data_IF_154068530853
#
_entry.id   IF_154068530853
#
_cell.length_a   1.000
_cell.length_b   1.000
_cell.length_c   1.000
_cell.angle_alpha   90.00
_cell.angle_beta   90.00
_cell.angle_gamma   90.00
#
_symmetry.space_group_name_H-M   'P 1'
#
loop_
_entity.id
_entity.type
_entity.pdbx_description
1 polymer ?
#
# COMPACT_ATOMS: atom_id res chain seq x y z
N UNK A 1 26.34 -3.48 14.40
CA UNK A 1 25.80 -2.30 13.38
C UNK A 1 26.09 -2.39 12.09
N UNK A 2 27.68 -2.75 11.45
CA UNK A 2 28.12 -2.76 10.43
C UNK A 2 27.64 -4.31 9.65
N UNK A 3 27.17 -5.24 10.64
CA UNK A 3 26.91 -6.54 9.82
C UNK A 3 25.22 -6.78 9.88
N UNK A 4 24.63 -5.82 10.19
CA UNK A 4 23.20 -5.49 10.03
C UNK A 4 22.96 -4.79 8.88
N UNK A 5 23.33 -3.76 8.60
CA UNK A 5 23.44 -2.74 7.60
C UNK A 5 24.13 -3.90 6.42
N UNK A 6 24.63 -4.72 5.86
CA UNK A 6 25.28 -5.69 5.34
C UNK A 6 24.15 -7.06 4.94
N UNK A 7 23.70 -7.32 6.05
CA UNK A 7 22.05 -8.05 5.91
C UNK A 7 21.47 -7.36 5.50
N UNK A 8 20.87 -6.41 5.19
CA UNK A 8 19.55 -4.95 4.78
C UNK A 8 19.71 -5.26 3.07
N UNK A 9 21.44 -5.48 2.44
CA UNK A 9 21.76 -5.53 1.19
C UNK A 9 21.57 -7.34 0.97
N UNK A 10 21.97 -7.96 1.49
CA UNK A 10 21.76 -9.70 1.36
C UNK A 10 20.67 -10.26 0.91
N UNK A 11 19.55 -9.78 0.83
CA UNK A 11 17.74 -10.09 0.98
C UNK A 11 17.95 -10.96 -0.82
N UNK A 12 18.61 -11.26 -1.49
CA UNK A 12 18.92 -11.98 -2.77
C UNK A 12 20.17 -13.20 -2.79
N UNK A 13 20.77 -13.30 -1.79
CA UNK A 13 21.61 -14.12 -2.01
C UNK A 13 21.49 -15.43 -0.65
N UNK A 14 20.79 -14.88 0.20
CA UNK A 14 20.68 -16.10 1.13
C UNK A 14 19.35 -16.69 1.10
N UNK A 15 18.71 -16.91 -0.06
CA UNK A 15 17.56 -17.06 -0.69
C UNK A 15 17.37 -18.69 -1.15
N UNK A 16 18.65 -19.09 -1.13
CA UNK A 16 18.87 -20.48 -1.32
C UNK A 16 18.44 -21.71 -0.86
N UNK A 17 18.31 -21.94 0.68
CA UNK A 17 17.83 -22.55 1.64
C UNK A 17 16.93 -21.77 2.60
N UNK A 18 15.68 -22.80 2.88
CA UNK A 18 14.92 -22.41 4.52
C UNK A 18 15.72 -21.72 5.10
N UNK A 19 16.87 -22.62 5.91
CA UNK A 19 18.15 -21.66 6.23
C UNK A 19 18.54 -20.19 6.54
N UNK A 20 18.28 -19.65 5.35
CA UNK A 20 18.69 -18.46 4.81
C UNK A 20 17.30 -17.28 5.25
N UNK A 21 16.10 -18.43 4.48
CA UNK A 21 14.89 -17.19 5.04
C UNK A 21 14.81 -17.10 6.54
N UNK A 22 15.04 -18.29 7.27
CA UNK A 22 14.89 -18.41 8.51
C UNK A 22 15.60 -17.18 9.18
N UNK A 23 16.87 -16.84 9.00
CA UNK A 23 17.61 -15.75 9.30
C UNK A 23 17.69 -14.56 8.33
N UNK A 24 17.37 -14.44 7.34
CA UNK A 24 16.54 -12.57 7.19
C UNK A 24 15.26 -12.41 7.98
N UNK A 25 14.48 -13.35 8.54
CA UNK A 25 13.28 -13.03 9.25
C UNK A 25 13.73 -12.42 10.25
N UNK A 26 14.38 -13.04 11.15
CA UNK A 26 15.10 -12.73 12.59
C UNK A 26 15.28 -11.53 11.92
N UNK A 27 16.18 -10.67 11.75
CA UNK A 27 16.55 -9.36 11.40
C UNK A 27 15.89 -8.51 10.94
N UNK A 28 14.93 -8.91 10.02
CA UNK A 28 13.56 -7.99 10.21
C UNK A 28 12.54 -8.08 11.23
N UNK A 29 12.44 -9.19 12.05
CA UNK A 29 11.55 -9.37 13.27
C UNK A 29 11.89 -7.97 14.42
N UNK A 30 13.37 -8.10 14.65
CA UNK A 30 14.01 -6.99 15.20
C UNK A 30 13.39 -6.63 15.17
N UNK A 31 14.13 -5.75 14.12
CA UNK A 31 13.04 -3.77 13.76
C UNK A 31 11.59 -4.03 14.29
N UNK A 32 11.00 -4.61 13.43
CA UNK A 32 9.63 -4.90 13.34
C UNK A 32 8.74 -4.85 14.90
N UNK A 33 9.67 -5.54 15.89
CA UNK A 33 9.30 -5.55 17.26
C UNK A 33 9.51 -4.19 17.72
N UNK A 34 11.26 -4.19 17.71
CA UNK A 34 11.58 -2.76 18.07
C UNK A 34 11.03 -1.36 17.68
N UNK A 35 10.37 -1.16 16.86
CA UNK A 35 8.86 -0.40 16.27
C UNK A 35 7.79 -0.65 16.38
N UNK A 36 6.99 -1.67 17.19
CA UNK A 36 6.18 -1.84 17.83
C UNK A 36 6.32 -1.31 19.45
N UNK A 37 7.10 -1.24 20.01
CA UNK A 37 7.50 -0.19 20.91
C UNK A 37 8.06 -1.81 22.00
N UNK A 38 8.97 -2.82 21.39
CA UNK A 38 9.47 -4.07 22.51
C UNK A 38 11.12 -3.56 23.06
N UNK A 39 11.51 -3.85 23.89
CA UNK A 39 12.59 -4.08 24.56
C UNK A 39 13.63 -5.20 23.85
N UNK A 40 14.01 -5.23 22.40
CA UNK A 40 15.27 -5.93 22.02
C UNK A 40 16.44 -5.66 21.79
N UNK A 41 17.07 -5.27 23.05
CA UNK A 41 18.42 -4.89 23.44
C UNK A 41 19.06 -6.39 23.64
N UNK A 42 18.48 -6.94 24.35
CA UNK A 42 19.11 -8.22 24.92
C UNK A 42 19.53 -9.15 23.52
N UNK A 43 18.35 -9.38 22.82
CA UNK A 43 18.39 -10.03 21.27
C UNK A 43 19.61 -9.69 20.47
N UNK A 44 19.75 -8.43 20.57
CA UNK A 44 20.45 -7.46 19.61
C UNK A 44 22.21 -7.56 20.09
N UNK A 45 22.07 -7.84 21.58
CA UNK A 45 23.39 -8.34 21.96
C UNK A 45 23.61 -9.60 21.39
N UNK A 46 22.83 -10.82 21.89
CA UNK A 46 23.23 -12.01 21.30
C UNK A 46 23.73 -11.95 20.12
N UNK A 47 22.73 -11.16 19.02
CA UNK A 47 23.49 -11.20 17.33
C UNK A 47 24.83 -10.25 17.57
N UNK A 48 25.07 -9.70 18.08
CA UNK A 48 26.62 -8.61 17.78
C UNK A 48 27.94 -9.91 18.53
N UNK A 49 28.11 -10.72 19.09
CA UNK A 49 28.33 -11.71 20.17
C UNK A 49 28.35 -13.55 19.15
N UNK A 50 27.28 -13.64 17.90
CA UNK A 50 27.24 -14.63 17.38
C UNK A 50 27.28 -14.03 15.81
N UNK A 51 27.80 -14.59 15.08
CA UNK A 51 27.18 -14.19 13.56
C UNK A 51 25.89 -14.83 12.99
N UNK A 52 24.97 -14.20 12.64
CA UNK A 52 23.59 -14.78 12.06
C UNK A 52 23.58 -15.56 11.38
N UNK A 53 24.65 -15.53 10.57
CA UNK A 53 24.69 -16.56 9.28
C UNK A 53 25.66 -17.69 10.18
N UNK A 54 25.80 -18.48 11.26
CA UNK A 54 25.89 -19.35 12.21
C UNK A 54 25.33 -19.72 13.04
N UNK A 55 23.99 -19.33 13.06
CA UNK A 55 22.97 -19.63 14.08
C UNK A 55 22.37 -21.02 13.45
N UNK A 56 21.96 -22.11 14.32
CA UNK A 56 21.08 -23.36 13.49
C UNK A 56 19.52 -22.83 14.11
N UNK A 57 19.21 -24.20 12.91
CA UNK A 57 17.62 -23.65 12.43
C UNK A 57 16.81 -23.38 14.05
N UNK A 58 17.21 -24.70 15.06
CA UNK A 58 17.01 -24.38 16.10
C UNK A 58 17.29 -23.15 17.37
N UNK A 59 18.04 -22.55 17.25
CA UNK A 59 18.72 -21.55 17.50
C UNK A 59 17.66 -19.87 16.84
N UNK A 60 17.54 -20.04 16.25
CA UNK A 60 16.68 -18.66 15.01
C UNK A 60 15.21 -18.59 15.33
N UNK A 61 14.72 -20.25 15.39
CA UNK A 61 13.25 -20.50 15.75
C UNK A 61 13.17 -19.84 17.29
N UNK A 62 14.17 -20.20 18.14
CA UNK A 62 13.93 -20.04 19.72
C UNK A 62 14.14 -18.71 19.91
N UNK A 63 15.00 -17.48 19.10
CA UNK A 63 15.13 -16.14 19.36
C UNK A 63 13.82 -15.84 19.19
N UNK A 64 13.03 -16.15 17.50
CA UNK A 64 11.76 -15.93 16.73
C UNK A 64 10.73 -15.81 17.80
N UNK A 65 10.99 -17.04 18.34
CA UNK A 65 9.78 -17.25 19.98
C UNK A 65 9.79 -16.14 20.97
N UNK A 66 10.86 -15.98 20.88
CA UNK A 66 11.44 -15.02 22.27
C UNK A 66 10.75 -13.57 21.78
N UNK A 67 11.18 -13.24 20.25
CA UNK A 67 10.89 -12.14 19.97
C UNK A 67 9.37 -11.85 19.76
N UNK A 68 8.87 -12.70 19.69
CA UNK A 68 6.97 -12.37 19.73
C UNK A 68 6.70 -12.40 20.91
N UNK A 69 7.31 -12.70 22.04
CA UNK A 69 6.42 -13.37 23.39
C UNK A 69 6.97 -11.86 24.40
N UNK A 70 8.03 -11.00 23.54
CA UNK A 70 8.16 -9.65 24.16
C UNK A 70 7.48 -8.73 25.01
N UNK A 71 7.13 -8.25 25.78
CA UNK A 71 5.99 -7.06 26.15
C UNK A 71 6.55 -6.00 25.31
N UNK A 72 5.18 -5.38 25.09
CA UNK A 72 5.63 -3.71 24.68
C UNK A 72 6.16 -2.87 25.76
N UNK A 73 7.08 -2.33 25.69
CA UNK A 73 7.71 -1.18 26.83
C UNK A 73 6.16 -0.26 27.47
N UNK A 74 6.61 0.05 28.87
CA UNK A 74 6.34 1.18 29.66
C UNK A 74 6.41 2.54 28.60
N UNK A 75 5.92 3.27 28.40
CA UNK A 75 5.99 4.21 27.97
C UNK A 75 5.84 4.21 26.26
N UNK A 76 5.36 3.47 25.50
CA UNK A 76 6.05 3.48 24.11
C UNK A 76 3.96 4.51 23.72
N UNK A 77 3.16 5.04 24.39
CA UNK A 77 2.51 5.70 24.19
C UNK A 77 1.31 5.94 22.91
N UNK A 78 1.85 4.86 22.45
CA UNK A 78 0.77 4.03 21.12
C UNK A 78 -0.23 3.31 21.86
N UNK A 79 -1.58 3.14 21.35
CA UNK A 79 -2.74 1.92 21.79
C UNK A 79 -3.03 1.62 19.60
N UNK A 80 -2.57 0.20 19.75
CA UNK A 80 -2.63 -0.12 18.59
C UNK A 80 -3.08 -2.14 18.33
N UNK A 81 -4.32 -2.08 18.85
CA UNK A 81 -5.19 -3.16 18.61
C UNK A 81 -4.90 -3.72 17.52
N UNK A 82 -4.68 -4.97 17.33
CA UNK A 82 -4.98 -5.92 15.88
C UNK A 82 -6.27 -6.63 15.15
N UNK A 83 -6.95 -6.49 16.75
CA UNK A 83 -8.77 -6.95 16.44
C UNK A 83 -9.71 -5.95 15.70
N UNK A 84 -10.85 -6.54 15.00
CA UNK A 84 -11.38 -5.11 14.68
C UNK A 84 -12.00 -4.98 15.93
N UNK A 85 -12.30 -5.66 17.34
CA UNK A 85 -13.35 -4.40 17.92
C UNK A 85 -12.41 -3.85 18.85
N UNK A 86 -11.56 -4.39 19.05
CA UNK A 86 -10.39 -3.15 19.70
C UNK A 86 -9.75 -2.08 19.06
N UNK A 87 -9.82 -1.93 17.67
CA UNK A 87 -9.67 -1.02 16.80
C UNK A 87 -10.85 -0.10 17.06
N UNK A 88 -12.08 -0.46 16.91
CA UNK A 88 -13.28 0.26 16.68
C UNK A 88 -13.42 0.64 17.92
N UNK A 89 -13.23 0.15 19.22
CA UNK A 89 -12.87 0.88 20.51
C UNK A 89 -12.05 2.12 20.39
N UNK A 90 -10.73 2.18 20.04
CA UNK A 90 -9.35 2.77 19.83
C UNK A 90 -9.59 4.26 18.96
N UNK A 91 -10.88 3.91 18.27
CA UNK A 91 -11.02 5.11 17.19
C UNK A 91 -11.12 6.44 17.99
N UNK A 92 -11.44 7.68 17.06
CA UNK A 92 -11.93 9.20 17.41
C UNK A 92 -13.88 8.93 17.34
N UNK A 93 -14.45 9.43 18.00
CA UNK A 93 -15.39 9.87 17.77
C UNK A 93 -15.52 10.03 16.22
N UNK A 94 -16.49 9.67 14.95
CA UNK A 94 -16.70 10.51 13.64
C UNK A 94 -17.94 11.51 14.02
N UNK A 95 -17.76 12.65 12.89
CA UNK A 95 -18.44 13.29 12.85
C UNK A 95 -19.90 12.91 11.40
N UNK A 96 -20.75 13.56 11.17
CA UNK A 96 -21.92 13.38 10.54
C UNK A 96 -21.15 13.65 8.93
N UNK A 97 -21.46 12.63 8.11
CA UNK A 97 -20.78 12.85 6.97
C UNK A 97 -21.98 13.35 5.82
N UNK A 98 -21.94 14.13 4.91
CA UNK A 98 -22.58 14.29 3.71
C UNK A 98 -23.41 12.76 3.29
N UNK A 99 -24.66 13.61 2.62
CA UNK A 99 -25.87 12.89 1.95
C UNK A 99 -24.60 12.26 0.37
N UNK A 100 -25.00 11.10 0.34
CA UNK A 100 -24.19 10.47 -0.82
C UNK A 100 -25.32 10.66 -2.31
N UNK A 101 -24.36 11.56 -2.79
CA UNK A 101 -25.09 11.93 -4.42
C UNK A 101 -24.53 10.54 -5.44
N UNK A 102 -25.73 9.51 -6.20
CA UNK A 102 -25.56 8.41 -6.94
C UNK A 102 -25.21 9.09 -8.29
N UNK A 103 -25.43 10.35 -8.76
CA UNK A 103 -25.69 11.13 -10.23
C UNK A 103 -24.44 10.89 -10.58
N UNK A 104 -23.46 11.51 -9.67
CA UNK A 104 -21.53 11.42 -10.38
C UNK A 104 -20.87 10.46 -10.17
N UNK A 105 -21.34 9.38 -9.31
CA UNK A 105 -21.12 7.75 -8.94
C UNK A 105 -20.11 7.01 -9.64
N UNK A 106 -20.68 6.94 -11.02
CA UNK A 106 -20.34 6.43 -12.34
C UNK A 106 -18.74 6.76 -12.90
N UNK A 107 -19.41 8.10 -13.19
CA UNK A 107 -18.10 8.69 -13.42
C UNK A 107 -16.49 9.06 -12.66
N UNK A 108 -16.94 8.98 -11.43
CA UNK A 108 -16.42 9.13 -10.31
C UNK A 108 -15.14 7.85 -10.20
N UNK A 109 -16.22 6.60 -10.46
CA UNK A 109 -15.62 5.36 -9.83
C UNK A 109 -14.66 5.34 -11.47
N UNK A 110 -15.11 5.56 -12.57
CA UNK A 110 -14.39 5.28 -13.76
C UNK A 110 -13.19 6.18 -13.91
N UNK A 111 -13.13 7.42 -13.25
CA UNK A 111 -11.78 8.55 -12.45
C UNK A 111 -11.48 7.42 -11.66
N UNK A 112 -11.49 6.66 -10.68
CA UNK A 112 -10.83 6.41 -9.92
C UNK A 112 -9.84 5.27 -10.67
N UNK A 113 -10.60 4.38 -11.06
CA UNK A 113 -10.09 3.29 -11.38
C UNK A 113 -8.72 3.70 -12.67
N UNK A 114 -9.07 4.73 -13.35
CA UNK A 114 -8.43 5.28 -14.33
C UNK A 114 -6.95 5.85 -13.69
N UNK A 115 -7.84 6.58 -12.97
CA UNK A 115 -6.36 7.63 -11.91
C UNK A 115 -5.47 6.46 -11.40
N UNK A 116 -6.05 5.47 -10.46
CA UNK A 116 -4.68 4.19 -9.98
C UNK A 116 -4.19 3.99 -10.97
N UNK A 117 -4.64 3.45 -12.45
CA UNK A 117 -4.01 2.64 -13.48
C UNK A 117 -2.71 3.69 -13.56
N UNK A 118 -2.93 5.42 -13.77
CA UNK A 118 -1.89 5.79 -14.46
C UNK A 118 -1.06 6.14 -13.27
N UNK A 119 -1.83 6.64 -12.24
CA UNK A 119 -0.82 6.49 -11.20
C UNK A 119 0.24 5.96 -10.71
N UNK A 120 -0.57 4.41 -10.71
CA UNK A 120 0.91 3.29 -10.97
C UNK A 120 1.33 2.56 -11.99
N UNK A 121 1.39 3.37 -12.83
CA UNK A 121 2.16 2.79 -14.36
C UNK A 121 3.27 4.18 -14.30
N UNK A 122 2.53 5.20 -14.06
CA UNK A 122 3.63 6.52 -13.72
C UNK A 122 5.15 6.34 -12.84
N UNK A 123 4.51 5.36 -11.53
CA UNK A 123 5.65 5.47 -10.79
C UNK A 123 6.51 4.08 -11.05
N UNK A 124 6.21 3.11 -11.58
CA UNK A 124 7.34 1.70 -12.08
C UNK A 124 8.21 2.60 -12.35
N UNK A 125 9.04 2.91 -13.60
CA UNK A 125 9.93 3.13 -13.68
C UNK A 125 11.01 3.41 -12.78
N UNK A 126 10.51 4.11 -11.86
CA UNK A 126 11.34 4.88 -10.82
C UNK A 126 11.37 4.23 -9.45
N UNK A 127 10.56 2.65 -9.63
CA UNK A 127 10.51 2.27 -8.43
C UNK A 127 11.89 2.08 -7.95
N UNK A 128 11.81 2.17 -5.85
CA UNK A 128 13.10 1.94 -5.18
C UNK A 128 14.12 2.84 -5.64
N UNK A 129 13.76 4.37 -6.16
CA UNK A 129 14.29 5.51 -6.19
C UNK A 129 14.08 6.26 -4.86
N UNK A 130 15.50 7.44 -5.16
CA UNK A 130 14.77 8.16 -3.37
C UNK A 130 14.46 9.14 -4.24
N UNK A 131 13.73 10.16 -3.92
CA UNK A 131 13.49 11.28 -4.09
C UNK A 131 14.44 12.06 -4.80
N UNK A 132 15.80 12.40 -3.89
CA UNK A 132 16.91 12.62 -4.32
C UNK A 132 17.35 11.96 -5.58
N UNK A 133 17.25 10.62 -6.18
CA UNK A 133 17.25 10.26 -7.23
C UNK A 133 16.34 10.71 -8.70
N UNK A 134 15.12 10.99 -8.04
CA UNK A 134 14.07 11.02 -9.65
C UNK A 134 14.63 12.49 -9.40
N UNK A 135 14.51 13.42 -8.45
CA UNK A 135 15.19 14.86 -8.82
C UNK A 135 16.22 14.61 -9.60
N UNK A 136 17.75 14.13 -8.97
CA UNK A 136 18.66 14.03 -10.30
C UNK A 136 18.46 13.88 -12.07
N UNK A 137 17.53 12.91 -12.11
CA UNK A 137 16.87 12.35 -13.21
C UNK A 137 15.95 13.52 -13.91
N UNK A 138 15.24 14.20 -13.07
CA UNK A 138 14.27 15.03 -13.80
C UNK A 138 15.20 16.53 -13.96
N UNK A 139 15.71 16.88 -13.44
CA UNK A 139 16.57 17.69 -13.83
C UNK A 139 17.79 17.46 -15.00
N UNK A 140 18.09 16.30 -15.01
CA UNK A 140 18.55 16.35 -16.22
C UNK A 140 17.98 16.18 -17.60
N UNK A 141 16.95 15.95 -17.58
CA UNK A 141 15.90 15.72 -18.45
C UNK A 141 15.04 17.34 -18.72
N UNK A 142 15.54 18.19 -18.11
CA UNK A 142 15.25 19.54 -17.83
C UNK A 142 13.57 19.77 -17.76
N UNK A 143 13.03 18.97 -16.57
CA UNK A 143 11.70 19.24 -16.61
C UNK A 143 11.38 19.66 -14.94
N UNK A 144 10.51 20.31 -14.42
CA UNK A 144 10.34 21.22 -13.26
C UNK A 144 9.95 19.91 -12.21
N UNK A 145 8.95 18.83 -13.04
CA UNK A 145 8.61 17.80 -12.10
C UNK A 145 7.77 16.73 -13.13
N UNK A 146 7.44 15.30 -11.94
CA UNK A 146 6.65 14.57 -13.15
C UNK A 146 4.93 14.84 -13.29
N UNK A 147 5.00 15.67 -14.46
CA UNK A 147 3.51 15.93 -15.10
C UNK A 147 3.06 15.03 -16.26
N UNK A 148 3.97 14.27 -16.26
CA UNK A 148 3.66 13.50 -17.27
C UNK A 148 4.40 11.61 -17.15
N UNK A 149 4.49 10.81 -17.86
CA UNK A 149 4.74 9.52 -17.91
C UNK A 149 6.21 9.78 -17.91
N UNK A 150 7.26 9.04 -17.14
CA UNK A 150 8.79 8.81 -17.55
C UNK A 150 9.25 8.48 -18.66
N UNK A 151 9.94 9.15 -19.50
CA UNK A 151 10.79 9.12 -20.65
C UNK A 151 11.84 8.27 -20.62
N UNK A 152 12.27 6.91 -20.97
CA UNK A 152 13.69 6.33 -21.03
C UNK A 152 14.85 7.07 -21.88
N UNK A 153 15.62 7.86 -21.15
CA UNK A 153 16.82 7.84 -21.45
C UNK A 153 18.23 7.02 -21.45
N UNK A 154 18.89 6.81 -22.30
CA UNK A 154 20.04 6.39 -22.45
C UNK A 154 21.40 6.79 -22.87
N UNK A 155 22.46 6.54 -21.99
CA UNK A 155 22.25 6.34 -20.82
C UNK A 155 21.61 6.57 -19.79
N UNK A 156 21.06 5.96 -18.57
CA UNK A 156 20.53 5.99 -17.39
C UNK A 156 21.35 7.42 -16.73
N UNK A 157 20.98 8.79 -16.52
CA UNK A 157 21.36 9.95 -16.51
C UNK A 157 21.79 10.09 -15.33
N UNK A 158 20.72 8.84 -13.76
CA UNK A 158 21.46 8.67 -12.39
C UNK A 158 22.75 7.64 -12.41
N UNK A 159 23.74 8.12 -11.38
CA UNK A 159 24.62 7.41 -11.50
C UNK A 159 24.24 6.23 -10.48
N UNK A 160 24.97 5.14 -10.89
CA UNK A 160 24.69 3.74 -10.16
C UNK A 160 23.03 3.38 -10.04
N UNK A 161 22.15 3.96 -11.34
CA UNK A 161 20.94 2.96 -11.25
C UNK A 161 20.78 2.62 -12.31
N UNK A 162 19.94 1.80 -12.57
CA UNK A 162 19.15 0.98 -13.44
C UNK A 162 17.84 1.28 -13.17
N UNK A 163 17.38 1.20 -14.51
CA UNK A 163 15.78 1.39 -14.98
C UNK A 163 14.81 -0.10 -13.99
N UNK A 164 14.06 0.48 -13.59
CA UNK A 164 13.35 -0.99 -13.02
C UNK A 164 12.95 -1.80 -14.14
N UNK A 165 12.40 -3.27 -13.60
CA UNK A 165 12.40 -4.47 -14.53
C UNK A 165 11.50 -4.48 -15.35
N UNK A 166 10.57 -3.42 -15.21
CA UNK A 166 9.16 -3.21 -15.67
C UNK A 166 8.96 -1.99 -16.75
N UNK A 167 9.91 -1.25 -16.56
CA UNK A 167 9.97 0.37 -17.12
C UNK A 167 10.04 0.57 -19.04
N UNK A 168 10.17 -0.85 -19.45
CA UNK A 168 10.30 -1.05 -20.82
C UNK A 168 8.81 -0.86 -21.45
N UNK A 169 7.70 -1.52 -20.10
CA UNK A 169 6.76 -1.25 -20.49
C UNK A 169 5.55 0.07 -20.01
N UNK A 170 6.50 0.63 -19.20
CA UNK A 170 5.68 1.94 -18.12
C UNK A 170 6.26 3.32 -18.50
N UNK A 171 6.92 3.32 -19.61
CA UNK A 171 7.56 4.43 -20.17
C UNK A 171 6.82 5.34 -21.21
N UNK A 172 7.02 6.25 -21.31
CA UNK A 172 6.60 6.71 -22.29
C UNK A 172 6.78 6.65 -23.54
N UNK A 173 6.24 6.30 -24.39
CA UNK A 173 5.76 5.54 -25.68
C UNK A 173 6.18 4.25 -26.09
N UNK A 174 5.90 3.68 -24.81
CA UNK A 174 6.37 2.18 -24.58
C UNK A 174 4.35 1.84 -23.74
N UNK A 175 3.71 2.70 -23.20
CA UNK A 175 2.90 2.06 -22.85
C UNK A 175 1.67 1.64 -23.52
N UNK A 176 1.16 0.40 -23.40
CA UNK A 176 0.32 -0.29 -24.04
C UNK A 176 -0.84 -1.08 -23.58
N UNK A 177 -1.11 -0.57 -22.87
CA UNK A 177 -2.47 -0.65 -21.47
C UNK A 177 -1.63 -0.85 -19.73
N UNK A 178 -2.08 -0.74 -18.91
CA UNK A 178 -1.48 -1.01 -17.71
C UNK A 178 -0.70 -2.20 -17.28
N UNK A 179 0.69 -2.24 -17.13
CA UNK A 179 1.84 -2.89 -16.85
C UNK A 179 1.20 -3.92 -15.81
N UNK A 180 1.36 -4.87 -15.68
CA UNK A 180 1.06 -6.27 -14.44
C UNK A 180 1.14 -5.39 -13.18
N UNK A 181 1.08 -5.30 -12.26
CA UNK A 181 1.23 -5.48 -11.15
C UNK A 181 0.59 -5.75 -9.93
N UNK A 182 1.38 -5.94 -8.96
CA UNK A 182 0.20 -6.53 -7.49
C UNK A 182 -0.62 -5.41 -7.02
N UNK A 183 -0.31 -4.34 -7.22
CA UNK A 183 -1.33 -3.35 -6.76
C UNK A 183 -2.80 -3.55 -7.26
N UNK A 184 -2.37 -4.17 -8.74
CA UNK A 184 -3.70 -4.32 -9.51
C UNK A 184 -4.27 -5.37 -9.33
N UNK A 185 -3.27 -7.23 -9.17
CA UNK A 185 -3.52 -7.77 -8.85
C UNK A 185 -4.27 -8.69 -7.79
N UNK A 186 -4.08 -7.77 -6.81
CA UNK A 186 -5.01 -7.93 -5.70
C UNK A 186 -6.19 -6.94 -5.54
N UNK A 187 -6.53 -6.11 -5.97
CA UNK A 187 -7.62 -5.32 -5.94
C UNK A 187 -8.32 -6.11 -7.33
N UNK A 188 -8.31 -6.64 -8.33
CA UNK A 188 -8.92 -8.04 -8.83
C UNK A 188 -9.09 -9.35 -8.28
N UNK A 189 -8.23 -9.49 -7.56
CA UNK A 189 -8.91 -10.33 -6.42
C UNK A 189 -9.42 -10.37 -5.29
N UNK A 190 -9.74 -9.06 -5.02
CA UNK A 190 -10.50 -8.85 -3.70
C UNK A 190 -12.04 -8.47 -4.56
N UNK A 191 -11.84 -7.82 -5.99
CA UNK A 191 -13.06 -7.64 -6.14
C UNK A 191 -13.86 -9.48 -6.41
N UNK A 192 -13.16 -10.26 -7.21
CA UNK A 192 -13.63 -11.47 -7.05
C UNK A 192 -14.03 -12.46 -5.93
N UNK A 193 -13.54 -12.17 -4.77
CA UNK A 193 -13.85 -12.09 -3.32
C UNK A 193 -15.09 -11.13 -2.91
N UNK A 194 -15.44 -10.41 -3.40
CA UNK A 194 -16.40 -9.73 -3.19
C UNK A 194 -17.72 -10.17 -3.68
N UNK A 195 -17.36 -10.51 -5.37
CA UNK A 195 -18.40 -10.92 -6.26
C UNK A 195 -18.94 -12.48 -5.32
N UNK A 196 -18.09 -12.87 -5.26
CA UNK A 196 -18.13 -14.17 -4.43
C UNK A 196 -19.22 -14.38 -3.21
N UNK A 197 -18.71 -13.92 -1.97
CA UNK A 197 -18.86 -13.74 -0.80
C UNK A 197 -19.71 -12.63 -0.28
N UNK A 198 -20.06 -11.71 -1.45
CA UNK A 198 -20.80 -10.54 -1.13
C UNK A 198 -19.89 -9.72 0.38
N UNK A 199 -20.77 -9.07 0.61
CA UNK A 199 -20.57 -8.03 1.84
C UNK A 199 -20.41 -8.73 3.38
N UNK A 200 -20.55 -9.84 3.63
CA UNK A 200 -20.05 -10.67 4.39
C UNK A 200 -18.52 -11.62 4.33
N UNK A 201 -17.81 -11.48 2.99
CA UNK A 201 -16.65 -11.80 3.20
C UNK A 201 -15.68 -11.88 4.45
N UNK A 202 -15.11 -12.49 4.77
CA UNK A 202 -14.09 -13.02 5.74
C UNK A 202 -13.00 -13.27 5.66
N UNK A 203 -11.64 -13.15 6.29
CA UNK A 203 -10.27 -13.35 5.85
C UNK A 203 -9.76 -14.48 5.36
N UNK A 204 -10.29 -15.79 6.17
CA UNK A 204 -10.79 -17.20 5.56
C UNK A 204 -11.28 -17.25 4.11
N UNK A 205 -11.92 -16.53 3.35
CA UNK A 205 -12.07 -16.34 2.27
C UNK A 205 -11.49 -16.18 1.37
N UNK A 206 -10.72 -14.55 1.60
CA UNK A 206 -9.33 -14.23 1.31
C UNK A 206 -8.16 -14.95 0.75
N UNK A 207 -8.00 -15.95 2.08
CA UNK A 207 -6.67 -17.04 2.37
C UNK A 207 -7.23 -18.00 1.61
N UNK A 208 -8.26 -18.75 1.14
CA UNK A 208 -8.42 -19.33 -0.10
C UNK A 208 -8.44 -19.01 -0.95
N UNK A 209 -9.06 -17.62 -1.62
CA UNK A 209 -9.00 -17.36 -2.88
C UNK A 209 -7.28 -16.98 -2.99
N UNK A 210 -6.49 -16.71 -2.11
CA UNK A 210 -5.07 -16.70 -2.74
C UNK A 210 -4.64 -17.80 -3.14
N UNK A 211 -4.60 -19.10 -2.29
CA UNK A 211 -4.28 -20.70 -2.22
C UNK A 211 -4.93 -20.75 -3.84
N UNK A 212 -5.94 -20.57 -4.36
CA UNK A 212 -6.66 -20.94 -5.34
C UNK A 212 -6.43 -19.97 -6.67
N UNK A 213 -6.27 -18.94 -6.54
CA UNK A 213 -5.82 -17.68 -7.54
C UNK A 213 -4.33 -17.04 -7.74
N UNK A 214 -3.68 -16.92 -6.62
CA UNK A 214 -2.35 -16.29 -6.71
C UNK A 214 -1.30 -17.53 -7.09
N UNK A 215 -0.43 -17.06 -7.97
CA UNK A 215 0.87 -17.53 -7.86
C UNK A 215 1.91 -17.19 -6.86
N UNK A 216 2.13 -18.22 -5.86
CA UNK A 216 2.90 -18.10 -5.04
C UNK A 216 4.63 -17.52 -5.44
N UNK A 217 4.86 -17.12 -6.21
CA UNK A 217 6.12 -16.58 -6.77
C UNK A 217 6.19 -15.38 -7.06
N UNK A 218 4.87 -14.79 -6.80
CA UNK A 218 4.03 -13.25 -7.31
C UNK A 218 3.80 -12.49 -6.14
N UNK A 219 3.50 -12.99 -5.00
CA UNK A 219 3.31 -12.42 -4.36
C UNK A 219 4.82 -12.28 -3.01
N UNK A 220 4.58 -10.40 -2.28
CA UNK A 220 5.97 -10.57 -1.88
C UNK A 220 5.90 -10.18 -0.27
N UNK A 221 6.93 -9.72 0.14
CA UNK A 221 6.77 -9.90 1.77
C UNK A 221 5.89 -10.51 2.76
N UNK A 222 5.17 -9.25 3.20
CA UNK A 222 4.56 -9.72 4.40
C UNK A 222 3.21 -10.86 4.05
N UNK A 223 2.44 -10.87 2.19
CA UNK A 223 1.68 -11.69 1.66
C UNK A 223 2.49 -12.96 1.33
N UNK A 224 3.56 -12.60 0.83
CA UNK A 224 4.36 -13.65 1.25
C UNK A 224 4.62 -14.88 2.33
N UNK A 225 5.20 -14.30 2.83
CA UNK A 225 5.17 -14.55 4.61
C UNK A 225 3.75 -15.54 4.75
N UNK A 226 3.04 -15.05 5.25
CA UNK A 226 0.96 -15.46 5.16
C UNK A 226 1.21 -16.47 4.36
N UNK A 227 1.26 -16.28 3.24
CA UNK A 227 1.07 -17.25 2.07
C UNK A 227 1.44 -18.41 2.55
N UNK A 228 2.89 -18.30 2.63
CA UNK A 228 3.63 -19.53 3.10
C UNK A 228 3.46 -20.04 4.42
N UNK A 229 2.84 -19.33 5.20
CA UNK A 229 1.80 -19.81 6.48
C UNK A 229 0.70 -20.95 6.26
N UNK A 230 -0.11 -20.15 5.26
CA UNK A 230 -1.32 -21.05 5.04
C UNK A 230 -0.89 -22.28 4.22
N UNK A 231 0.24 -22.36 3.21
CA UNK A 231 0.70 -23.70 2.55
C UNK A 231 1.39 -24.73 3.52
N UNK A 232 1.55 -23.98 5.27
CA UNK A 232 2.56 -25.04 5.97
C UNK A 232 0.97 -25.38 7.09
N UNK A 233 -0.45 -24.98 6.65
CA UNK A 233 -1.39 -25.39 7.49
C UNK A 233 -1.87 -24.38 8.36
N UNK A 234 -1.04 -23.20 8.79
CA UNK A 234 -1.73 -22.25 9.41
C UNK A 234 -2.74 -21.73 8.98
N UNK A 235 -3.96 -21.62 9.63
CA UNK A 235 -5.60 -20.57 9.82
C UNK A 235 -5.15 -19.48 9.30
N UNK A 236 -6.35 -18.91 8.61
CA UNK A 236 -5.92 -17.37 7.83
C UNK A 236 -6.09 -16.54 8.96
N UNK A 237 -6.31 -16.47 10.13
CA UNK A 237 -6.50 -15.90 11.74
C UNK A 237 -4.98 -16.08 11.74
N UNK A 238 -4.47 -16.75 11.75
CA UNK A 238 -2.26 -17.15 12.22
C UNK A 238 -1.65 -16.53 11.30
N UNK A 239 -2.14 -16.75 9.92
CA UNK A 239 -0.94 -16.75 8.62
C UNK A 239 -0.36 -15.17 8.88
N UNK A 240 -0.82 -14.07 9.30
CA UNK A 240 -0.29 -12.97 9.75
C UNK A 240 0.36 -12.96 10.88
N UNK A 241 0.89 -13.91 11.88
CA UNK A 241 1.21 -13.52 12.98
C UNK A 241 2.43 -14.28 13.22
N UNK A 242 2.67 -15.86 12.23
CA UNK A 242 3.88 -16.52 12.41
C UNK A 242 4.74 -16.18 11.47
N UNK A 243 6.08 -15.76 12.14
CA UNK A 243 7.23 -15.52 11.38
C UNK A 243 7.10 -14.33 10.14
N UNK A 244 6.28 -13.64 10.21
CA UNK A 244 5.81 -12.26 9.73
C UNK A 244 6.16 -11.28 9.92
N UNK A 245 7.51 -10.63 9.93
CA UNK A 245 8.23 -9.53 10.13
C UNK A 245 8.01 -8.34 9.43
N UNK A 246 7.38 -8.57 8.35
CA UNK A 246 6.58 -7.52 7.34
C UNK A 246 5.66 -6.64 7.29
N UNK A 247 4.96 -7.30 8.25
CA UNK A 247 3.54 -7.07 9.19
C UNK A 247 2.84 -5.89 9.19
N UNK A 248 3.70 -4.90 9.21
CA UNK A 248 2.89 -3.08 8.83
C UNK A 248 3.62 -2.72 7.52
N UNK A 249 4.48 -3.61 6.87
CA UNK A 249 4.57 -2.82 5.51
C UNK A 249 3.59 -2.62 5.01
N UNK A 250 3.61 -2.07 3.96
CA UNK A 250 2.43 -1.89 2.60
C UNK A 250 1.32 -2.51 2.22
N UNK A 251 1.90 -3.55 2.04
CA UNK A 251 1.19 -4.21 1.01
C UNK A 251 -0.04 -5.10 1.39
N UNK A 252 -0.59 -3.99 2.25
CA UNK A 252 -2.24 -4.21 2.23
C UNK A 252 -2.94 -2.56 1.77
N UNK A 253 -2.21 -1.66 2.27
CA UNK A 253 -2.61 -0.34 1.90
C UNK A 253 -2.63 -0.14 0.12
N UNK A 254 -2.10 -1.49 -0.31
CA UNK A 254 -2.25 -0.97 -2.00
C UNK A 254 -3.36 -1.84 -2.29
N UNK A 255 -3.95 -2.61 -1.51
CA UNK A 255 -5.30 -3.30 -1.87
C UNK A 255 -6.50 -2.69 -2.11
N UNK A 256 -6.22 -1.75 -0.94
CA UNK A 256 -7.76 -1.05 -0.51
C UNK A 256 -9.22 -0.57 -1.41
N UNK A 257 -8.21 -0.23 -1.97
CA UNK A 257 -9.37 0.75 -3.26
C UNK A 257 -10.54 -0.14 -3.72
N UNK A 258 -10.79 -1.31 -4.19
CA UNK A 258 -12.17 -1.54 -4.50
C UNK A 258 -12.70 -1.74 -3.06
N UNK A 259 -12.35 -2.00 -2.09
CA UNK A 259 -12.97 -2.21 -0.83
C UNK A 259 -13.55 -0.40 -0.71
N UNK A 260 -12.90 0.74 -0.79
CA UNK A 260 -13.85 1.57 -1.25
C UNK A 260 -14.47 1.84 -2.18
N UNK A 261 -14.24 1.23 -3.04
CA UNK A 261 -15.27 1.60 -4.45
C UNK A 261 -16.75 1.08 -4.34
N UNK A 262 -17.06 -0.48 -3.47
CA UNK A 262 -18.19 -1.14 -3.90
C UNK A 262 -19.04 -0.81 -2.72
N UNK A 263 -18.42 0.59 -1.77
CA UNK A 263 -19.45 1.14 -0.36
C UNK A 263 -18.95 2.82 -0.82
N UNK A 264 -19.32 3.54 -1.75
CA UNK A 264 -19.21 4.75 -1.64
C UNK A 264 -20.32 5.22 -0.65
N UNK A 265 -19.10 6.73 -0.25
CA UNK A 265 -20.09 7.24 1.06
C UNK A 265 -19.91 6.37 2.21
N UNK A 266 -18.95 5.51 2.41
CA UNK A 266 -19.53 4.67 3.79
C UNK A 266 -18.19 4.14 4.17
N UNK A 267 -17.62 5.09 5.02
CA UNK A 267 -16.14 5.11 5.32
C UNK A 267 -16.08 3.67 6.51
N UNK A 268 -17.12 3.84 7.37
CA UNK A 268 -17.00 2.50 8.23
C UNK A 268 -17.00 1.40 7.68
N UNK A 269 -18.19 0.90 6.89
CA UNK A 269 -18.66 -0.36 5.57
C UNK A 269 -16.85 -0.37 4.68
N UNK A 270 -16.29 0.47 4.51
CA UNK A 270 -14.97 0.15 3.54
C UNK A 270 -13.86 -0.37 4.59
N UNK A 271 -13.86 0.31 5.57
CA UNK A 271 -12.79 -0.13 6.76
C UNK A 271 -13.26 -1.28 7.38
N UNK A 272 -14.19 -1.98 7.15
CA UNK A 272 -14.40 -3.18 7.61
C UNK A 272 -14.16 -4.41 6.49
N UNK A 273 -14.91 -3.85 5.57
CA UNK A 273 -14.08 -4.90 4.17
C UNK A 273 -12.31 -5.17 4.00
N UNK A 274 -11.96 -4.31 3.74
CA UNK A 274 -10.18 -3.63 4.34
C UNK A 274 -9.96 -4.62 5.52
N UNK A 275 -10.25 -4.49 6.78
CA UNK A 275 -9.78 -5.21 7.51
C UNK A 275 -10.24 -6.80 7.94
N UNK A 276 -11.00 -7.74 7.00
CA UNK A 276 -11.08 -8.58 6.49
C UNK A 276 -9.89 -8.95 5.54
N UNK A 277 -9.55 -8.36 4.53
CA UNK A 277 -8.46 -8.68 3.37
C UNK A 277 -7.59 -8.51 4.01
N UNK A 278 -6.89 -7.07 5.01
CA UNK A 278 -5.71 -6.82 5.68
C UNK A 278 -5.15 -8.22 6.70
N UNK A 279 -5.85 -8.33 7.61
CA UNK A 279 -5.94 -9.49 9.04
C UNK A 279 -5.53 -10.79 7.92
N UNK A 280 -5.25 -11.07 6.69
CA UNK A 280 -4.70 -12.27 6.50
C UNK A 280 -3.40 -12.03 6.84
N UNK A 281 -2.49 -11.28 6.19
CA UNK A 281 -1.73 -10.94 6.40
C UNK A 281 -0.62 -10.10 7.37
N UNK A 282 -1.47 -9.11 7.69
CA UNK A 282 -0.96 -7.99 7.81
C UNK A 282 -1.69 -7.93 10.05
N UNK A 283 -0.67 -6.68 10.24
CA UNK A 283 -1.49 -6.61 11.72
C UNK A 283 -1.17 -5.27 11.99
N UNK A 284 -1.60 -4.70 13.19
CA UNK A 284 -1.63 -3.16 13.57
C UNK A 284 -1.51 -2.07 12.69
N UNK A 285 -0.41 -1.29 11.91
CA UNK A 285 -0.42 -0.15 11.23
C UNK A 285 -0.20 -0.63 9.92
N UNK A 286 0.00 -1.80 9.00
CA UNK A 286 -0.73 -2.49 8.06
C UNK A 286 -1.98 -2.58 7.91
N UNK A 287 -2.27 -3.21 8.55
CA UNK A 287 -4.07 -3.50 8.94
C UNK A 287 -4.97 -2.07 8.99
N UNK A 288 -3.96 -1.03 9.51
CA UNK A 288 -4.62 0.46 9.52
C UNK A 288 -4.42 1.00 8.23
N UNK A 289 -3.63 0.94 7.53
CA UNK A 289 -3.11 1.40 5.79
C UNK A 289 -4.01 0.88 5.03
N UNK A 290 -4.33 0.26 5.13
CA UNK A 290 -5.55 -0.30 3.75
C UNK A 290 -6.70 0.02 4.42
N UNK A 291 -7.54 -0.28 6.03
CA UNK A 291 -8.65 0.68 6.49
C UNK A 291 -8.29 1.62 6.36
N UNK A 292 -7.89 2.80 6.38
CA UNK A 292 -7.73 4.16 6.31
C UNK A 292 -7.72 4.84 4.76
N UNK A 293 -6.70 4.05 3.56
CA UNK A 293 -6.69 4.48 2.43
C UNK A 293 -8.41 3.73 1.83
N UNK A 294 -8.90 2.70 1.92
CA UNK A 294 -10.68 2.21 1.65
C UNK A 294 -11.84 3.13 2.22
N UNK A 295 -11.05 3.70 3.65
CA UNK A 295 -12.28 4.37 4.12
C UNK A 295 -11.78 6.16 3.32
N UNK A 296 -10.86 6.14 3.40
CA UNK A 296 -10.63 7.46 2.45
C UNK A 296 -11.15 7.68 1.30
N UNK A 297 -11.17 6.61 0.32
CA UNK A 297 -11.77 6.48 -0.88
C UNK A 297 -13.22 6.54 -1.28
N UNK A 298 -13.79 5.58 -0.08
CA UNK A 298 -15.15 5.70 0.17
C UNK A 298 -15.76 6.74 0.57
N UNK A 299 -14.77 7.61 1.45
CA UNK A 299 -15.26 9.15 1.42
C UNK A 299 -14.90 9.89 0.39
N UNK A 300 -13.74 9.96 -0.78
CA UNK A 300 -14.00 10.66 -1.61
C UNK A 300 -15.10 11.03 -2.62
N UNK A 301 -15.50 10.29 -2.48
CA UNK A 301 -17.68 10.05 -2.94
C UNK A 301 -17.93 11.15 -2.84
N UNK A 302 -17.59 11.74 -1.37
CA UNK A 302 -18.76 12.55 -0.59
C UNK A 302 -18.26 13.83 -0.62
N UNK A 303 -16.78 14.05 -1.15
CA UNK A 303 -16.57 15.61 -0.91
C UNK A 303 -16.13 15.88 -2.11
N UNK A 304 -15.36 17.11 -2.27
CA UNK A 304 -14.60 17.95 -3.56
C UNK A 304 -13.11 18.34 -2.91
N UNK A 305 -13.04 18.13 -1.67
CA UNK A 305 -11.28 18.39 -0.98
C UNK A 305 -10.93 17.33 -0.27
N UNK A 306 -10.00 16.98 -1.31
CA UNK A 306 -8.87 15.63 -0.07
C UNK A 306 -8.63 15.35 1.38
N UNK A 307 -8.80 17.18 1.94
CA UNK A 307 -8.30 16.89 3.12
C UNK A 307 -9.74 16.18 4.09
N UNK A 308 -11.10 16.16 3.39
CA UNK A 308 -12.24 16.06 4.27
C UNK A 308 -12.65 14.44 4.39
N UNK A 309 -11.70 13.96 2.90
CA UNK A 309 -11.79 12.04 2.64
C UNK A 309 -10.88 11.95 3.09
N UNK A 310 -9.29 12.04 3.75
CA UNK A 310 -8.89 11.73 4.45
C UNK A 310 -9.03 11.76 6.16
N UNK A 311 -9.70 13.19 6.28
CA UNK A 311 -10.01 12.73 7.93
C UNK A 311 -11.66 11.63 8.22
N UNK A 312 -11.90 11.74 7.04
CA UNK A 312 -13.17 10.52 7.54
C UNK A 312 -12.18 9.29 7.47
N UNK A 313 -11.30 9.04 6.66
CA UNK A 313 -10.72 7.79 6.57
C UNK A 313 -9.99 7.67 8.20
N UNK A 314 -9.07 8.71 8.37
CA UNK A 314 -8.57 8.78 9.93
C UNK A 314 -9.52 8.10 11.25
N UNK A 315 -11.08 8.68 10.98
CA UNK A 315 -11.52 8.22 11.69
C UNK A 315 -12.13 6.58 11.94
N UNK A 316 -11.58 5.52 10.67
CA UNK A 316 -11.49 4.57 10.71
C UNK A 316 -10.61 4.21 11.23
N UNK A 317 -9.75 4.29 11.82
CA UNK A 317 -8.39 3.66 12.48
C UNK A 317 -7.71 4.44 13.93
N UNK A 318 -7.28 3.72 14.77
CA UNK A 318 -7.04 3.85 16.34
C UNK A 318 -6.49 5.46 16.25
N UNK A 319 -6.82 6.25 17.00
CA UNK A 319 -6.40 7.46 17.30
C UNK A 319 -5.35 7.98 17.95
N UNK A 320 -4.65 7.23 18.32
CA UNK A 320 -3.76 6.98 19.11
C UNK A 320 -2.91 5.72 18.60
N UNK A 321 -2.54 5.66 17.03
CA UNK A 321 -1.76 4.83 16.63
C UNK A 321 -0.72 5.76 15.76
N UNK A 322 0.47 4.90 15.61
CA UNK A 322 1.53 6.16 14.90
C UNK A 322 1.10 6.46 13.24
N UNK A 323 0.50 5.26 12.62
CA UNK A 323 -0.17 5.80 11.26
C UNK A 323 -1.32 6.89 11.48
N UNK A 324 -2.06 7.03 12.71
CA UNK A 324 -2.91 8.19 12.34
C UNK A 324 -1.99 9.20 12.75
N UNK A 325 -1.03 9.13 13.79
CA UNK A 325 -0.13 10.72 14.15
C UNK A 325 0.93 11.08 12.82
N UNK A 326 1.27 10.07 12.01
CA UNK A 326 1.89 10.27 10.53
C UNK A 326 1.18 11.13 9.39
N UNK A 327 -0.28 10.74 9.76
CA UNK A 327 -1.16 11.77 8.59
C UNK A 327 -1.95 12.40 9.08
N UNK A 328 -2.17 12.99 10.22
CA UNK A 328 -2.32 14.12 10.91
C UNK A 328 -1.06 15.15 11.05
N UNK A 329 0.11 14.75 11.31
CA UNK A 329 0.94 15.75 10.95
C UNK A 329 1.41 15.93 9.94
N UNK A 330 0.88 14.98 8.78
CA UNK A 330 1.37 15.37 7.42
C UNK A 330 0.83 16.32 6.76
N UNK A 331 -1.24 16.13 7.08
CA UNK A 331 -2.20 17.21 6.99
C UNK A 331 -1.53 18.36 7.78
N UNK A 332 -1.35 18.35 8.72
CA UNK A 332 -0.44 19.78 9.98
C UNK A 332 0.36 20.41 8.77
N UNK A 333 1.26 19.78 8.69
CA UNK A 333 2.60 20.44 7.65
C UNK A 333 1.88 21.07 6.36
N UNK A 334 0.79 20.33 5.14
CA UNK A 334 0.35 20.26 4.31
C UNK A 334 -0.47 22.10 4.14
N UNK A 335 -0.61 22.04 5.17
CA UNK A 335 -1.49 23.62 5.69
C UNK A 335 -0.66 24.68 6.23
N UNK A 336 0.43 24.35 6.86
CA UNK A 336 1.80 25.16 7.20
C UNK A 336 2.67 25.52 6.56
N UNK A 337 2.95 24.55 5.90
CA UNK A 337 4.44 24.96 4.68
C UNK A 337 4.21 25.17 3.15
N UNK A 338 4.92 26.30 2.69
CA UNK A 338 4.39 26.54 1.30
C UNK A 338 4.35 25.61 0.72
N UNK A 339 5.80 24.93 0.38
CA UNK A 339 5.98 23.74 -0.56
C UNK A 339 5.83 22.37 0.15
N UNK A 340 5.76 21.58 -1.20
CA UNK A 340 5.64 20.44 -0.64
C UNK A 340 6.85 19.31 -0.39
N UNK A 341 7.87 20.31 -0.87
CA UNK A 341 9.98 19.97 -0.45
C UNK A 341 9.81 19.82 1.11
N UNK A 342 9.29 21.44 1.20
CA UNK A 342 9.44 21.53 2.70
C UNK A 342 8.64 20.40 4.07
N UNK A 343 7.65 20.50 3.75
CA UNK A 343 6.61 19.01 4.00
C UNK A 343 7.13 17.85 4.02
N UNK A 344 7.63 17.66 2.83
CA UNK A 344 8.41 16.42 2.55
C UNK A 344 9.49 16.45 3.18
N UNK A 345 10.67 17.41 3.92
CA UNK A 345 11.66 17.51 4.56
C UNK A 345 11.12 16.91 5.85
N UNK A 346 9.98 17.50 6.66
CA UNK A 346 9.24 16.98 7.60
C UNK A 346 9.09 15.52 7.70
N UNK A 347 8.77 15.35 6.88
CA UNK A 347 8.27 13.85 6.80
C UNK A 347 9.58 12.91 6.65
N UNK A 348 10.49 13.23 6.33
CA UNK A 348 11.62 12.71 6.31
C UNK A 348 12.24 12.13 7.38
N UNK A 349 12.41 13.81 8.21
CA UNK A 349 13.21 14.14 9.52
C UNK A 349 12.16 13.07 10.48
N UNK A 350 10.84 13.04 10.52
CA UNK A 350 9.95 12.20 11.57
C UNK A 350 9.75 10.86 11.25
N UNK A 351 10.09 10.36 9.79
CA UNK A 351 9.59 9.08 9.32
C UNK A 351 9.87 7.76 8.47
N UNK A 352 11.29 8.85 7.54
CA UNK A 352 12.41 8.51 7.22
C UNK A 352 13.65 7.55 7.67
N UNK A 353 13.04 6.78 8.91
CA UNK A 353 13.62 6.24 9.76
C UNK A 353 12.81 4.33 9.05
N UNK A 354 12.01 4.77 8.80
CA UNK A 354 11.18 3.40 8.50
C UNK A 354 11.55 2.69 7.55
N UNK A 355 11.49 1.18 6.91
CA UNK A 355 11.85 0.55 5.49
C UNK A 355 10.93 1.34 4.13
N UNK A 356 11.76 1.82 3.57
CA UNK A 356 10.92 2.35 2.39
C UNK A 356 9.40 1.89 1.89
N UNK A 357 9.53 0.80 1.73
CA UNK A 357 8.04 -0.26 1.79
C UNK A 357 7.25 -0.30 3.04
N UNK A 358 7.14 0.88 3.88
CA UNK A 358 7.09 0.63 5.65
C UNK A 358 5.38 1.23 5.06
N UNK A 359 4.51 0.77 5.66
CA UNK A 359 2.90 1.88 5.77
C UNK A 359 3.20 3.25 5.87
N UNK A 360 3.61 3.51 6.99
CA UNK A 360 3.44 5.05 7.57
C UNK A 360 3.84 6.07 6.79
N UNK A 361 5.83 5.51 5.99
CA UNK A 361 6.04 6.92 5.35
C UNK A 361 5.02 7.06 3.95
N UNK A 362 5.00 5.57 3.36
CA UNK A 362 3.95 5.84 1.99
C UNK A 362 2.78 6.43 1.93
N UNK A 363 1.71 5.93 3.36
CA UNK A 363 0.93 6.95 3.44
C UNK A 363 0.36 8.70 3.91
N UNK A 364 2.16 9.00 4.61
CA UNK A 364 2.46 10.29 3.79
C UNK A 364 2.55 11.09 2.29
N UNK A 365 3.61 10.32 2.01
CA UNK A 365 3.84 10.33 0.68
C UNK A 365 2.22 10.67 -0.75
N UNK A 366 0.85 9.44 -0.22
CA UNK A 366 0.10 10.20 -0.43
C UNK A 366 -1.14 11.09 -0.24
N UNK A 367 -0.72 11.18 1.09
CA UNK A 367 -1.68 12.77 1.21
C UNK A 367 -0.65 13.66 0.93
N UNK A 368 0.69 14.05 1.22
CA UNK A 368 1.36 14.72 0.14
C UNK A 368 0.99 15.10 -1.39
N UNK A 369 0.79 13.92 -1.69
CA UNK A 369 0.45 14.27 -3.42
C UNK A 369 -0.99 14.65 -3.10
N UNK A 370 -2.11 14.05 -2.37
CA UNK A 370 -3.30 14.37 -2.77
C UNK A 370 -3.24 16.43 -2.40
N UNK A 371 -2.62 16.58 -0.94
CA UNK A 371 -2.89 18.17 -0.55
C UNK A 371 -1.99 19.30 -1.63
N UNK A 372 -1.11 18.92 -2.03
CA UNK A 372 -0.33 19.82 -2.64
C UNK A 372 -0.50 19.42 -4.37
N UNK A 373 -0.71 18.92 -4.86
CA UNK A 373 -1.98 18.37 -6.17
C UNK A 373 -2.99 19.11 -6.06
N UNK A 374 -4.19 18.74 -5.39
CA UNK A 374 -5.17 19.58 -5.74
C UNK A 374 -5.19 21.04 -6.44
N UNK A 375 -5.98 21.19 -7.16
CA UNK A 375 -6.74 20.31 -8.27
C UNK A 375 -6.55 19.36 -9.19
N UNK A 376 -5.09 19.46 -9.37
CA UNK A 376 -4.36 19.18 -10.46
C UNK A 376 -3.81 17.35 -10.95
N UNK A 377 -4.64 16.54 -11.58
CA UNK A 377 -4.18 15.37 -11.16
C UNK A 377 -3.13 14.95 -11.58
N UNK A 378 -2.44 15.68 -12.69
CA UNK A 378 -1.12 15.71 -12.81
C UNK A 378 0.11 15.51 -11.85
N UNK A 379 -0.12 16.87 -11.02
CA UNK A 379 0.43 17.47 -9.72
C UNK A 379 0.27 16.14 -8.54
N UNK A 380 -0.57 15.48 -8.47
CA UNK A 380 -1.13 14.80 -7.42
C UNK A 380 -0.62 13.34 -7.71
N UNK A 381 -0.38 13.08 -8.56
CA UNK A 381 -0.04 12.00 -8.83
C UNK A 381 2.12 11.77 -8.97
N UNK A 382 2.27 12.87 -9.69
CA UNK A 382 3.11 13.40 -9.91
C UNK A 382 4.61 13.70 -8.59
N UNK A 383 3.44 14.69 -7.61
CA UNK A 383 4.07 14.73 -6.17
C UNK A 383 4.42 13.28 -4.96
N UNK A 384 3.44 12.57 -5.74
CA UNK A 384 3.15 11.04 -4.82
C UNK A 384 4.51 10.55 -5.28
N UNK A 385 4.86 10.23 -6.44
CA UNK A 385 5.66 9.57 -7.40
C UNK A 385 6.96 10.10 -6.79
N UNK A 386 7.21 11.66 -7.06
CA UNK A 386 8.51 12.24 -6.85
C UNK A 386 9.17 11.80 -5.25
N UNK A 387 7.94 11.82 -4.25
CA UNK A 387 8.87 11.43 -2.75
C UNK A 387 9.83 10.22 -2.65
N UNK A 388 9.16 9.64 -3.82
CA UNK A 388 10.95 8.11 -4.06
C UNK A 388 10.06 6.99 -3.27
N UNK A 389 10.89 6.46 -2.98
CA UNK A 389 10.49 4.88 -2.79
C UNK A 389 10.04 4.02 -3.13
N UNK A 390 8.52 3.91 -2.55
CA UNK A 390 7.52 3.13 -2.92
C UNK A 390 6.67 3.26 -4.51
N UNK A 391 6.99 3.50 -5.48
CA UNK A 391 6.58 5.23 -6.01
C UNK A 391 5.16 4.42 -6.97
N UNK A 392 5.29 3.51 -7.31
CA UNK A 392 3.97 3.19 -8.14
C UNK A 392 2.56 2.89 -7.55
N UNK A 393 2.74 2.29 -6.01
CA UNK A 393 1.95 2.29 -5.17
C UNK A 393 1.20 3.50 -4.93
N UNK A 394 2.45 4.49 -4.50
CA UNK A 394 1.68 5.90 -3.61
C UNK A 394 0.84 6.53 -5.30
N UNK A 395 1.80 6.44 -6.06
CA UNK A 395 0.98 7.26 -7.20
C UNK A 395 -1.04 6.56 -7.55
N UNK A 396 -0.47 5.06 -7.47
CA UNK A 396 -1.73 4.58 -7.75
C UNK A 396 -3.12 5.16 -6.64
N UNK A 397 -2.62 5.06 -5.75
CA UNK A 397 -3.52 5.40 -4.22
C UNK A 397 -3.82 7.30 -4.42
N UNK A 398 -2.61 7.61 -4.74
CA UNK A 398 -3.50 9.39 -5.13
C UNK A 398 -4.22 9.66 -6.10
N UNK A 399 -3.90 8.90 -7.12
CA UNK A 399 -5.21 8.86 -8.35
C UNK A 399 -6.39 8.68 -8.54
N UNK A 400 -6.34 7.22 -7.44
CA UNK A 400 -7.64 6.82 -7.11
C UNK A 400 -8.35 7.52 -5.94
N UNK A 401 -8.03 8.31 -5.52
CA UNK A 401 -8.43 9.03 -4.45
C UNK A 401 -8.99 10.29 -5.42
N UNK A 402 -8.23 10.93 -6.46
CA UNK A 402 -8.13 12.06 -6.83
C UNK A 402 -9.22 11.73 -7.57
N UNK A 403 -9.72 10.25 -8.79
CA UNK A 403 -10.34 10.48 -9.42
C UNK A 403 -11.88 9.90 -8.80
N UNK A 404 -12.01 9.36 -7.35
CA UNK A 404 -13.12 9.72 -6.53
C UNK A 404 -13.92 10.71 -6.32
N UNK A 405 -13.10 12.07 -6.39
CA UNK A 405 -13.21 13.21 -5.80
C UNK A 405 -13.87 14.00 -6.98
N UNK A 406 -12.98 13.51 -8.35
CA UNK A 406 -13.30 14.49 -9.48
C UNK A 406 -13.71 13.85 -10.30
N UNK A 407 -13.93 12.29 -10.72
CA UNK A 407 -14.50 12.04 -11.63
C UNK A 407 -13.46 11.63 -13.10
N UNK A 408 -13.49 11.25 -14.19
CA UNK A 408 -12.95 10.81 -14.93
C UNK A 408 -12.76 11.94 -16.14
N UNK A 409 -13.25 12.72 -16.18
CA UNK A 409 -13.38 13.59 -16.72
C UNK A 409 -12.20 15.20 -16.07
N UNK A 410 -11.95 15.11 -15.23
CA UNK A 410 -10.85 15.47 -14.44
C UNK A 410 -9.25 15.48 -14.88
N UNK A 411 -9.33 14.09 -14.92
CA UNK A 411 -8.05 13.19 -15.94
C UNK A 411 -7.56 13.78 -17.11
N UNK A 412 -6.63 14.09 -16.95
CA UNK A 412 -6.31 14.84 -18.99
C UNK A 412 -5.73 13.28 -19.71
N UNK A 413 -6.13 13.70 -20.88
CA UNK A 413 -6.47 12.45 -21.28
C UNK A 413 -4.93 11.74 -22.30
N UNK A 414 -3.94 12.00 -21.80
CA UNK A 414 -2.14 11.77 -21.91
C UNK A 414 -2.20 10.77 -21.32
N UNK A 415 -2.89 10.33 -19.63
CA UNK A 415 -2.59 9.31 -18.98
C UNK A 415 -3.28 8.46 -19.16
N UNK A 416 -4.84 8.84 -19.71
CA UNK A 416 -5.53 7.46 -20.13
C UNK A 416 -5.79 6.92 -21.33
N UNK A 417 -5.28 7.82 -22.27
CA UNK A 417 -5.04 6.98 -23.97
C UNK A 417 -4.15 5.88 -23.83
N UNK A 418 -3.03 6.36 -23.32
CA UNK A 418 -2.13 5.36 -23.29
C UNK A 418 -2.88 3.77 -23.21
N UNK A 419 -3.64 3.88 -21.98
CA UNK A 419 -3.75 2.42 -20.85
C UNK A 419 -5.06 1.84 -21.85
N UNK A 420 -5.23 2.88 -23.50
CA UNK A 420 -6.23 2.08 -23.90
C UNK A 420 -7.28 0.97 -23.75
N UNK A 421 -8.18 1.08 -22.33
CA UNK A 421 -8.77 0.19 -21.03
C UNK A 421 -8.15 -1.11 -21.45
N UNK A 422 -7.14 -1.41 -20.94
CA UNK A 422 -6.98 -2.46 -21.05
C UNK A 422 -6.10 -2.35 -19.43
N UNK A 423 -5.70 -3.86 -18.62
CA UNK A 423 -5.12 -3.96 -17.97
C UNK A 423 -4.36 -5.64 -17.47
N UNK A 424 -3.33 -5.48 -17.69
CA UNK A 424 -2.57 -7.34 -17.32
C UNK A 424 -2.75 -7.27 -15.91
N UNK A 425 -3.07 -8.49 -15.50
CA UNK A 425 -3.16 -9.43 -14.45
C UNK A 425 -2.20 -10.94 -14.23
N UNK A 426 -1.52 -11.31 -13.46
CA UNK A 426 -1.58 -11.95 -13.06
C UNK A 426 -2.62 -13.30 -12.51
N UNK A 427 -3.95 -13.20 -11.86
CA UNK A 427 -5.04 -13.37 -11.47
C UNK A 427 -6.19 -14.03 -12.35
N UNK A 428 -5.79 -15.34 -12.32
CA UNK A 428 -6.58 -16.23 -13.56
C UNK A 428 -8.27 -16.12 -13.36
N UNK A 429 -8.81 -15.22 -14.67
CA UNK A 429 -9.72 -14.52 -14.72
C UNK A 429 -11.24 -15.76 -14.50
N UNK A 430 -12.17 -15.92 -13.53
CA UNK A 430 -12.92 -16.85 -13.89
C UNK A 430 -13.95 -16.65 -15.39
N UNK A 431 -13.36 -16.19 -15.90
CA UNK A 431 -14.46 -15.80 -17.38
C UNK A 431 -14.01 -15.86 -18.69
N UNK A 432 -12.17 -15.76 -18.95
CA UNK A 432 -11.30 -15.97 -19.85
C UNK A 432 -9.48 -16.11 -19.97
N UNK A 433 -9.46 -16.31 -20.88
CA UNK A 433 -7.14 -16.73 -21.12
C UNK A 433 -6.98 -15.74 -22.07
N UNK A 434 -7.24 -14.31 -21.40
CA UNK A 434 -7.14 -13.20 -21.97
C UNK A 434 -5.94 -12.80 -21.57
N UNK A 435 -5.08 -11.91 -21.96
CA UNK A 435 -3.80 -11.40 -21.49
C UNK A 435 -4.04 -10.17 -20.88
N UNK A 436 -5.22 -9.67 -21.67
CA UNK A 436 -5.22 -8.40 -20.24
C UNK A 436 -6.87 -8.54 -20.27
N UNK A 437 -7.67 -7.51 -19.51
CA UNK A 437 -9.09 -7.19 -18.55
C UNK A 437 -9.45 -5.86 -19.11
N UNK A 438 -10.46 -5.42 -19.21
CA UNK A 438 -10.84 -4.12 -19.82
C UNK A 438 -10.87 -3.32 -18.58
N UNK A 439 -10.55 -2.11 -18.25
CA UNK A 439 -10.71 -1.20 -17.26
C UNK A 439 -12.10 -0.57 -16.59
N UNK A 440 -12.96 0.03 -18.09
CA UNK A 440 -13.96 -0.12 -18.21
C UNK A 440 -15.40 -1.33 -17.70
N UNK A 441 -14.62 -2.65 -17.94
CA UNK A 441 -15.15 -3.56 -17.70
C UNK A 441 -14.86 -4.07 -15.91
N UNK A 442 -14.49 -3.48 -15.45
CA UNK A 442 -13.56 -3.92 -13.86
C UNK A 442 -14.60 -3.00 -13.15
N UNK A 443 -14.62 -1.90 -13.86
CA UNK A 443 -15.75 -0.55 -13.39
C UNK A 443 -17.07 -0.85 -13.20
N UNK A 444 -17.25 -1.41 -14.57
CA UNK A 444 -18.75 -2.42 -14.41
C UNK A 444 -19.19 -3.07 -13.38
N UNK A 445 -18.27 -4.25 -13.02
CA UNK A 445 -18.22 -5.15 -11.88
C UNK A 445 -18.07 -4.67 -10.86
N UNK A 446 -17.56 -3.40 -10.46
CA UNK A 446 -17.20 -2.73 -9.15
C UNK A 446 -18.83 -2.23 -8.96
N UNK A 447 -18.92 -1.48 -10.05
CA UNK A 447 -20.75 -0.46 -10.21
C UNK A 447 -21.78 -1.61 -9.41
N UNK A 448 -21.68 -2.71 -10.54
CA UNK A 448 -22.75 -4.09 -10.37
C UNK A 448 -23.05 -4.26 -8.45
N UNK A 449 -22.29 -4.36 -7.61
CA UNK A 449 -21.50 -5.07 -6.90
C UNK A 449 -22.35 -3.16 -5.53
N UNK A 450 -21.78 -2.43 -5.88
CA UNK A 450 -22.37 -1.02 -5.20
C UNK A 450 -24.08 -0.76 -5.11
N UNK A 451 -24.22 -0.99 -6.13
CA UNK A 451 -25.93 -0.90 -6.57
C UNK A 451 -26.64 -2.48 -6.50
N UNK A 452 -26.15 -3.19 -5.85
CA UNK A 452 -26.55 -4.72 -5.57
C UNK A 452 -25.94 -4.98 -3.92
N UNK A 453 -25.40 -5.80 -3.97
CA UNK A 453 -25.38 -6.11 -2.72
C UNK A 453 -24.85 -5.57 -1.20
N UNK A 454 -23.96 -4.63 -1.89
CA UNK A 454 -23.62 -3.45 -0.98
C UNK A 454 -24.08 -2.27 -0.48
N UNK A 455 -25.56 -2.19 -1.37
CA UNK A 455 -26.20 -0.84 -1.36
C UNK A 455 -26.94 -0.82 0.24
N UNK A 456 -27.25 -1.67 0.70
CA UNK A 456 -27.69 -1.61 2.00
C UNK A 456 -27.24 -1.84 3.32
N UNK A 457 -25.76 -1.73 2.79
CA UNK A 457 -24.83 -1.48 4.14
C UNK A 457 -24.94 0.35 5.12
#
# INVERSE_FOLDING_TARGET
>A
MKQLEKLRVMNVQLAESELGLARATLVHEIVQREEEGCEVMEIREVLEKKDVTSLTDVETQNLLDTLARLPVRDGFGYVEPSDLRGIRKARAESTGLPEFETSSYESRLTGAWFGRCAGCCLGKPVEGWSHGQIREYLDAIDVGGLRAYVPVVEPNPVEGKSWHHSAGESTRGNIDGMPRDDDIDYMILALEVLEQYGPDARTADYGSMWLDRLPYARVYTAERAAYRNLILGYSAAEAALHNNPYREWIGAQIRADVLGYVVPGRPEAAARLAYEDAALSHVKNGVYGEMWAAATISAAFLFDHPADAIRAGLSQIPSRSRLYEAIENTLSWTTSLPTWQEAYAKIQAAYGHYHFVHTINNACFVVLGLMYGHPSFSDTIGIAVECGEDTDCNGATAGSVFGALHGEHSIPAEWTLPLGDRVRTIVPGRYGHGEYLSITGLVQRTSLLAHGAFSAL
#
